data_IF_308573790696
#
_entry.id   IF_308573790696
#
_cell.length_a   1.000
_cell.length_b   1.000
_cell.length_c   1.000
_cell.angle_alpha   90.00
_cell.angle_beta   90.00
_cell.angle_gamma   90.00
#
_symmetry.space_group_name_H-M   'P 1'
#
loop_
_entity.id
_entity.type
_entity.pdbx_description
1 polymer ?
#
# COMPACT_ATOMS: atom_id res chain seq x y z
N UNK A 1 24.55 -0.86 12.74
CA UNK A 1 23.19 0.50 12.05
C UNK A 1 22.38 -0.02 11.85
N UNK A 2 21.39 0.55 11.84
CA UNK A 2 20.15 0.37 12.22
C UNK A 2 19.54 0.38 10.63
N UNK A 3 18.50 -0.50 9.99
CA UNK A 3 18.24 -0.50 8.79
C UNK A 3 16.45 0.61 8.89
N UNK A 4 16.21 0.40 7.83
CA UNK A 4 14.49 0.95 7.98
C UNK A 4 13.79 0.82 8.75
N UNK A 5 13.02 2.00 9.41
CA UNK A 5 12.17 1.48 10.29
C UNK A 5 10.51 0.92 9.76
N UNK A 6 10.15 -0.42 10.25
CA UNK A 6 9.24 -1.11 9.50
C UNK A 6 8.47 -1.61 10.32
N UNK A 7 7.40 -1.60 9.73
CA UNK A 7 6.08 -2.21 10.75
C UNK A 7 6.20 -3.81 11.04
N UNK A 8 5.76 -4.08 12.33
CA UNK A 8 5.61 -5.51 13.05
C UNK A 8 4.67 -6.14 11.75
N UNK A 9 4.79 -7.41 11.92
CA UNK A 9 4.02 -7.95 11.78
C UNK A 9 2.73 -8.60 12.00
N UNK A 10 1.65 -8.39 11.07
CA UNK A 10 0.24 -8.41 12.15
C UNK A 10 0.00 -10.00 12.58
N UNK A 11 -0.32 -9.70 13.37
CA UNK A 11 -0.91 -11.16 14.40
C UNK A 11 -0.82 -12.25 13.87
N UNK A 12 -1.72 -12.56 12.85
CA UNK A 12 -2.24 -13.48 12.46
C UNK A 12 -1.13 -13.72 11.62
N UNK A 13 -0.30 -13.23 10.94
CA UNK A 13 0.80 -13.81 10.21
C UNK A 13 1.97 -14.29 11.08
N UNK A 14 2.03 -13.92 12.01
CA UNK A 14 3.45 -14.74 12.95
C UNK A 14 3.41 -16.21 12.92
N UNK A 15 4.45 -16.55 12.60
CA UNK A 15 4.52 -18.05 12.63
C UNK A 15 4.02 -18.70 11.43
N UNK A 16 2.99 -18.27 10.32
CA UNK A 16 3.03 -18.90 9.16
C UNK A 16 3.64 -18.61 8.00
N UNK A 17 4.33 -20.19 7.57
CA UNK A 17 4.59 -20.51 6.61
C UNK A 17 4.41 -20.31 5.06
N UNK A 18 2.53 -20.13 5.17
CA UNK A 18 1.90 -20.06 4.15
C UNK A 18 1.70 -18.55 4.04
N UNK A 19 2.14 -17.95 4.69
CA UNK A 19 1.71 -16.69 4.30
C UNK A 19 3.11 -15.79 3.95
N UNK A 20 2.49 -15.40 2.70
CA UNK A 20 3.61 -14.59 1.81
C UNK A 20 3.31 -12.87 1.78
N UNK A 21 4.36 -12.05 1.71
CA UNK A 21 4.97 -10.47 1.63
C UNK A 21 4.00 -10.26 0.37
N UNK A 22 3.00 -9.24 -0.14
CA UNK A 22 3.25 -8.72 -1.49
C UNK A 22 3.76 -7.88 -1.80
N UNK A 23 3.70 -6.60 -1.10
CA UNK A 23 3.77 -5.74 -0.75
C UNK A 23 4.63 -4.94 0.13
N UNK A 24 5.83 -4.46 -0.09
CA UNK A 24 6.06 -3.03 0.71
C UNK A 24 6.10 -1.54 0.33
N UNK A 25 5.53 -1.17 1.26
CA UNK A 25 6.16 0.97 0.83
C UNK A 25 6.82 1.22 1.78
N UNK A 26 7.34 2.77 1.34
CA UNK A 26 8.27 3.38 2.18
C UNK A 26 8.27 4.45 2.12
N UNK A 27 8.85 5.59 2.76
CA UNK A 27 8.52 6.73 2.52
C UNK A 27 10.38 7.15 2.41
N UNK A 28 10.86 6.97 1.57
CA UNK A 28 11.84 7.64 1.70
C UNK A 28 12.49 9.32 0.97
N UNK A 29 12.88 10.03 1.83
CA UNK A 29 13.29 11.71 1.08
C UNK A 29 11.92 11.73 0.67
N UNK A 30 10.83 12.09 1.52
CA UNK A 30 9.42 12.38 0.61
C UNK A 30 9.11 11.77 -0.80
N UNK A 31 9.25 10.39 -1.16
CA UNK A 31 9.09 9.56 -2.11
C UNK A 31 8.63 8.87 -1.57
N UNK A 32 7.94 8.12 -2.71
CA UNK A 32 7.40 6.34 -2.31
C UNK A 32 8.11 5.53 -3.02
N UNK A 33 8.63 4.73 -2.13
CA UNK A 33 9.41 3.49 -3.00
C UNK A 33 9.08 2.42 -2.60
N UNK A 34 8.56 1.18 -3.12
CA UNK A 34 7.68 -0.19 -3.18
C UNK A 34 8.29 -1.04 -3.82
N UNK A 35 8.44 -2.33 -3.14
CA UNK A 35 8.76 -3.60 -3.47
C UNK A 35 7.74 -4.65 -3.58
N UNK A 36 7.08 -5.12 -4.66
CA UNK A 36 6.39 -6.26 -4.78
C UNK A 36 6.10 -7.33 -5.43
N UNK A 37 5.46 -8.26 -5.19
CA UNK A 37 5.38 -9.54 -5.69
C UNK A 37 4.25 -9.16 -6.84
N UNK A 38 4.16 -9.96 -8.24
CA UNK A 38 2.76 -10.23 -9.18
C UNK A 38 2.43 -11.57 -8.39
N UNK A 39 1.25 -10.90 -7.24
CA UNK A 39 1.06 -12.09 -6.47
C UNK A 39 -0.25 -12.99 -6.93
N UNK A 40 -0.81 -12.11 -7.92
CA UNK A 40 -2.70 -12.26 -8.22
C UNK A 40 -2.15 -12.33 -9.88
N UNK A 41 -3.16 -13.77 -10.51
CA UNK A 41 -3.12 -13.78 -11.84
C UNK A 41 -3.57 -12.97 -12.20
N UNK A 42 -4.34 -12.16 -11.99
CA UNK A 42 -5.30 -10.85 -12.62
C UNK A 42 -5.28 -9.78 -12.25
N UNK A 43 -5.44 -8.78 -12.50
CA UNK A 43 -4.84 -7.49 -12.36
C UNK A 43 -6.08 -6.73 -11.32
N UNK A 44 -7.09 -7.28 -11.66
CA UNK A 44 -7.96 -6.79 -10.85
C UNK A 44 -8.08 -6.41 -9.59
N UNK A 45 -7.32 -8.03 -8.92
CA UNK A 45 -7.42 -8.41 -7.41
C UNK A 45 -6.22 -7.10 -7.11
N UNK A 46 -5.49 -6.61 -7.67
CA UNK A 46 -4.98 -6.00 -7.09
C UNK A 46 -5.66 -4.76 -6.55
N UNK A 47 -6.59 -4.39 -7.25
CA UNK A 47 -7.82 -2.81 -7.24
C UNK A 47 -8.38 -3.72 -6.00
N UNK A 48 -8.81 -4.51 -5.91
CA UNK A 48 -9.11 -5.18 -4.50
C UNK A 48 -8.60 -5.01 -2.94
N UNK A 49 -6.71 -5.59 -3.08
CA UNK A 49 -6.02 -4.77 -2.49
C UNK A 49 -5.93 -3.96 -2.23
N UNK A 50 -5.85 -2.38 -3.03
CA UNK A 50 -5.59 -1.66 -3.05
C UNK A 50 -6.88 -0.62 -2.04
N UNK A 51 -8.17 -1.39 -2.80
CA UNK A 51 -9.40 -0.67 -1.75
C UNK A 51 -9.31 -1.07 0.13
N UNK A 52 -8.96 -2.30 0.03
CA UNK A 52 -8.56 -2.62 1.40
C UNK A 52 -7.79 -1.80 2.32
N UNK A 53 -6.41 -2.19 1.52
CA UNK A 53 -5.97 -0.44 2.35
C UNK A 53 -6.23 0.75 2.02
N UNK A 54 -6.63 0.96 1.35
CA UNK A 54 -7.47 2.69 1.70
C UNK A 54 -8.75 2.13 2.72
N UNK A 55 -9.58 1.11 3.07
CA UNK A 55 -10.40 1.28 4.08
C UNK A 55 -9.29 1.64 5.36
N UNK A 56 -8.52 0.46 5.71
CA UNK A 56 -7.60 0.43 6.91
C UNK A 56 -7.03 1.88 6.71
N UNK A 57 -6.56 2.60 6.03
CA UNK A 57 -5.92 4.20 6.06
C UNK A 57 -7.21 4.76 6.77
N UNK A 58 -8.49 5.16 6.18
CA UNK A 58 -9.59 5.50 6.41
C UNK A 58 -9.88 5.15 7.90
N UNK A 59 -9.73 3.96 8.28
CA UNK A 59 -9.94 3.93 10.11
C UNK A 59 -8.91 4.18 10.68
N UNK A 60 -7.81 4.48 9.87
CA UNK A 60 -6.65 4.96 11.02
C UNK A 60 -6.64 6.26 11.24
N UNK A 61 -7.10 7.41 10.16
CA UNK A 61 -7.47 8.62 10.69
C UNK A 61 -8.56 9.06 11.40
N UNK A 62 -9.50 7.93 11.28
CA UNK A 62 -11.02 8.27 12.15
C UNK A 62 -10.34 7.96 13.62
N UNK A 63 -9.73 7.44 13.38
CA UNK A 63 -9.19 6.90 15.47
C UNK A 63 -7.89 7.85 16.05
N UNK A 64 -7.80 8.20 14.81
CA UNK A 64 -5.92 8.89 15.25
C UNK A 64 -6.12 10.39 15.24
N UNK A 65 -6.69 11.13 14.21
CA UNK A 65 -7.03 12.33 13.82
C UNK A 65 -8.34 12.80 13.37
N UNK A 66 -8.96 13.88 13.42
CA UNK A 66 -10.00 14.46 13.26
C UNK A 66 -11.08 14.65 11.90
N UNK A 67 -11.29 12.99 11.17
CA UNK A 67 -12.21 12.57 10.32
C UNK A 67 -13.11 11.68 10.90
N UNK A 68 -13.81 11.70 10.10
CA UNK A 68 -14.88 10.46 10.02
C UNK A 68 -14.25 9.22 8.93
N UNK A 69 -14.16 8.39 8.95
CA UNK A 69 -14.10 7.19 8.27
C UNK A 69 -14.46 7.20 7.37
N UNK A 70 -15.48 8.06 6.87
CA UNK A 70 -16.44 8.19 5.65
C UNK A 70 -15.58 8.91 4.80
N UNK A 71 -15.56 10.32 5.69
CA UNK A 71 -14.53 11.59 5.08
C UNK A 71 -12.92 11.39 4.44
N UNK A 72 -12.52 10.33 5.18
CA UNK A 72 -11.81 9.76 5.18
C UNK A 72 -11.14 9.10 3.37
N UNK A 73 -12.05 8.16 3.41
CA UNK A 73 -11.85 7.26 2.63
C UNK A 73 -12.37 8.38 1.20
N UNK A 74 -13.37 9.41 1.27
CA UNK A 74 -13.72 9.86 -0.01
C UNK A 74 -12.55 10.87 -0.24
N UNK A 75 -11.78 11.02 0.61
CA UNK A 75 -10.51 11.93 0.54
C UNK A 75 -9.33 10.95 -0.48
N UNK A 76 -9.01 9.57 0.70
CA UNK A 76 -7.92 8.89 -0.63
C UNK A 76 -8.85 8.55 -1.88
N UNK A 77 -10.20 8.55 -2.33
CA UNK A 77 -10.69 8.00 -3.14
C UNK A 77 -10.26 9.19 -4.44
N UNK A 78 -10.49 9.99 -4.13
CA UNK A 78 -10.62 11.38 -4.79
C UNK A 78 -8.86 11.63 -4.99
N UNK A 79 -8.32 11.58 -4.25
CA UNK A 79 -6.64 11.36 -4.80
C UNK A 79 -6.64 10.58 -5.44
N UNK A 80 -6.97 9.66 -5.46
CA UNK A 80 -6.71 8.62 -6.39
C UNK A 80 -7.38 8.83 -7.47
N UNK A 81 -8.39 9.15 -7.83
CA UNK A 81 -8.70 9.05 -9.33
C UNK A 81 -7.78 10.19 -9.90
N UNK A 82 -7.70 11.45 -9.17
CA UNK A 82 -7.18 12.78 -9.57
C UNK A 82 -5.71 12.21 -10.29
N UNK A 83 -4.97 11.85 -9.28
CA UNK A 83 -3.35 10.93 -9.82
C UNK A 83 -3.65 10.59 -11.39
N UNK A 84 -4.57 9.15 -10.93
CA UNK A 84 -4.80 8.72 -12.26
C UNK A 84 -4.79 9.07 -13.36
N UNK A 85 -5.86 10.26 -13.38
CA UNK A 85 -5.96 11.26 -14.50
C UNK A 85 -5.00 11.84 -14.79
N UNK A 86 -4.29 12.38 -13.69
CA UNK A 86 -3.04 13.56 -14.03
C UNK A 86 -1.79 13.05 -13.33
N UNK A 87 -1.27 12.36 -13.51
CA UNK A 87 -0.19 11.84 -12.69
C UNK A 87 1.20 13.19 -12.45
N UNK A 88 1.31 13.45 -11.25
CA UNK A 88 2.31 13.99 -10.75
C UNK A 88 3.82 13.69 -10.39
N UNK A 89 3.26 12.50 -9.80
CA UNK A 89 5.21 11.65 -9.91
C UNK A 89 4.77 10.48 -9.95
N UNK A 90 5.43 9.93 -11.66
CA UNK A 90 5.16 8.16 -11.55
C UNK A 90 5.58 7.51 -10.43
N UNK A 91 6.52 7.68 -9.57
CA UNK A 91 7.10 7.04 -8.50
C UNK A 91 7.89 5.99 -9.14
N UNK A 92 8.56 5.57 -8.35
CA UNK A 92 9.55 4.05 -8.90
C UNK A 92 9.27 3.01 -8.03
N UNK A 93 9.26 1.94 -9.04
CA UNK A 93 9.29 0.74 -8.38
C UNK A 93 10.32 0.02 -8.63
N UNK A 94 10.50 -1.10 -7.58
CA UNK A 94 11.35 -2.11 -7.64
C UNK A 94 10.96 -3.70 -7.35
N UNK A 95 10.48 -4.17 -8.72
CA UNK A 95 10.14 -5.43 -8.76
C UNK A 95 10.58 -6.61 -8.16
N UNK A 96 9.90 -7.13 -7.38
CA UNK A 96 10.99 -8.62 -6.89
C UNK A 96 10.99 -9.65 -8.11
N UNK A 97 9.84 -9.29 -8.95
CA UNK A 97 9.50 -10.38 -10.03
C UNK A 97 10.06 -9.82 -11.07
N UNK A 98 11.03 -9.17 -11.21
CA UNK A 98 11.10 -7.94 -12.55
C UNK A 98 12.10 -8.87 -13.52
N UNK A 99 12.93 -10.33 -13.07
CA UNK A 99 13.57 -11.22 -13.59
C UNK A 99 12.30 -11.72 -14.91
N UNK A 100 11.09 -12.06 -14.29
CA UNK A 100 10.39 -12.59 -14.54
C UNK A 100 9.48 -11.84 -15.81
N UNK A 101 9.73 -10.54 -16.31
CA UNK A 101 9.20 -9.79 -17.87
C UNK A 101 10.23 -8.83 -18.40
#
# INVERSE_FOLDING_TARGET
>A
MAGPKEQPLPPDVVGREDAAEVLRAFVVDGGLSIAFTRAFEEPDMWGLLLVDIARHAARAYARDADYTEEDALTRIVDMFEAEIARPTDLGNTTPRSQQGH
#
